data_IF_054373896435
#
_entry.id   IF_054373896435
#
_cell.length_a   1.000
_cell.length_b   1.000
_cell.length_c   1.000
_cell.angle_alpha   90.00
_cell.angle_beta   90.00
_cell.angle_gamma   90.00
#
_symmetry.space_group_name_H-M   'P 1'
#
loop_
_entity.id
_entity.type
_entity.pdbx_description
1 polymer ?
#
# COMPACT_ATOMS: atom_id res chain seq x y z
N UNK A 1 -19.88 18.89 4.70
CA UNK A 1 -21.32 19.40 4.67
C UNK A 1 -20.90 20.73 3.79
N UNK A 2 -21.44 20.74 2.76
CA UNK A 2 -21.74 22.58 1.97
C UNK A 2 -23.27 22.92 2.15
N UNK A 3 -23.22 24.25 2.35
CA UNK A 3 -24.32 24.89 2.25
C UNK A 3 -24.44 26.19 1.85
N UNK A 4 -25.59 26.62 1.79
CA UNK A 4 -25.52 28.29 0.98
C UNK A 4 -26.19 29.19 2.31
N UNK A 5 -25.74 30.32 2.09
CA UNK A 5 -25.97 31.20 2.71
C UNK A 5 -27.06 32.21 2.43
N UNK A 6 -27.52 33.52 2.93
CA UNK A 6 -28.79 34.15 2.14
C UNK A 6 -28.40 35.27 1.26
N UNK A 7 -27.04 34.66 1.01
CA UNK A 7 -26.43 35.65 -0.25
C UNK A 7 -25.98 35.20 -1.22
N UNK A 8 -26.33 33.84 -0.87
CA UNK A 8 -26.06 33.01 -2.08
C UNK A 8 -24.43 32.44 -2.30
N UNK A 9 -23.87 32.57 -0.96
CA UNK A 9 -22.45 32.36 -1.14
C UNK A 9 -22.57 30.53 -0.52
N UNK A 10 -21.35 30.11 -1.00
CA UNK A 10 -21.31 28.38 -0.47
C UNK A 10 -20.45 27.92 0.91
N UNK A 11 -20.63 27.20 2.14
CA UNK A 11 -19.94 27.21 2.69
C UNK A 11 -20.08 25.84 2.55
N UNK A 12 -18.15 25.43 2.74
CA UNK A 12 -17.89 24.56 2.84
C UNK A 12 -17.26 24.19 4.37
N UNK A 13 -17.82 23.07 4.82
CA UNK A 13 -17.50 22.52 6.51
C UNK A 13 -16.50 21.30 6.37
N UNK A 14 -15.65 20.96 6.32
CA UNK A 14 -14.96 19.67 6.42
C UNK A 14 -14.45 18.97 7.95
N UNK A 15 -14.94 18.01 8.33
CA UNK A 15 -14.07 17.57 9.67
C UNK A 15 -14.12 15.80 9.21
N UNK A 16 -12.53 15.13 9.89
CA UNK A 16 -12.13 14.29 9.46
C UNK A 16 -11.82 13.57 10.83
N UNK A 17 -12.12 12.30 11.45
CA UNK A 17 -11.08 11.72 12.48
C UNK A 17 -10.66 10.67 11.61
N UNK A 18 -10.30 10.55 10.58
CA UNK A 18 -9.31 9.75 9.75
C UNK A 18 -7.96 10.24 9.57
N UNK A 19 -7.11 9.93 9.80
CA UNK A 19 -5.56 10.42 9.80
C UNK A 19 -5.08 10.52 8.35
N UNK A 20 -5.88 9.43 7.71
CA UNK A 20 -5.42 9.41 6.14
C UNK A 20 -6.55 10.77 5.03
N UNK A 21 -6.92 11.59 5.87
CA UNK A 21 -7.70 12.47 5.39
C UNK A 21 -7.41 13.99 5.81
N UNK A 22 -6.40 14.83 5.16
CA UNK A 22 -5.97 16.26 5.58
C UNK A 22 -7.12 16.87 5.16
N UNK A 23 -7.94 17.50 5.69
CA UNK A 23 -9.12 18.27 5.25
C UNK A 23 -8.37 19.50 4.75
N UNK A 24 -7.13 20.24 4.70
CA UNK A 24 -6.53 21.22 4.26
C UNK A 24 -6.51 21.19 2.85
N UNK A 25 -6.09 19.84 2.59
CA UNK A 25 -5.61 19.69 1.07
C UNK A 25 -7.16 18.96 0.32
N UNK A 26 -8.13 19.26 1.22
CA UNK A 26 -9.53 18.62 0.54
C UNK A 26 -10.08 20.23 0.58
N UNK A 27 -9.79 21.22 1.33
CA UNK A 27 -10.27 22.60 0.84
C UNK A 27 -9.45 23.86 0.11
N UNK A 28 -8.15 23.27 -0.04
CA UNK A 28 -7.00 24.07 -0.68
C UNK A 28 -7.92 24.66 -2.00
N UNK A 29 -8.64 23.47 -3.05
CA UNK A 29 -8.70 23.99 -4.12
C UNK A 29 -9.93 25.28 -3.90
N UNK A 30 -11.02 25.49 -3.25
CA UNK A 30 -11.79 26.02 -2.71
C UNK A 30 -11.18 27.59 -1.75
N UNK A 31 -10.11 27.75 -1.58
CA UNK A 31 -9.39 28.62 -0.71
C UNK A 31 -9.27 28.54 0.74
N UNK A 32 -10.08 27.62 1.45
CA UNK A 32 -10.09 27.25 2.18
C UNK A 32 -9.12 26.74 3.34
N UNK A 33 -9.09 26.52 4.68
CA UNK A 33 -7.89 26.31 5.27
C UNK A 33 -8.70 25.49 6.93
N UNK A 34 -7.54 25.71 8.00
CA UNK A 34 -7.55 25.24 8.81
C UNK A 34 -6.89 24.04 9.37
N UNK A 35 -7.12 23.20 10.69
CA UNK A 35 -6.24 22.02 10.73
C UNK A 35 -6.59 20.63 9.41
N UNK A 36 -5.64 19.47 10.24
CA UNK A 36 -5.93 18.69 9.48
C UNK A 36 -7.00 17.94 9.86
N UNK A 37 -7.33 18.34 10.52
CA UNK A 37 -8.94 17.34 11.35
C UNK A 37 -10.46 18.62 10.81
N UNK A 38 -10.28 19.37 10.64
CA UNK A 38 -11.12 20.56 10.24
C UNK A 38 -10.78 21.65 10.18
N UNK A 39 -11.65 21.89 9.08
CA UNK A 39 -11.34 23.63 8.68
C UNK A 39 -12.62 23.89 7.49
N UNK A 40 -12.52 24.49 6.89
CA UNK A 40 -13.81 25.34 6.32
C UNK A 40 -13.46 26.42 4.73
N UNK A 41 -14.48 26.52 4.20
CA UNK A 41 -13.78 27.26 3.00
C UNK A 41 -15.52 28.00 2.46
N UNK A 42 -15.04 29.36 1.92
CA UNK A 42 -16.19 30.15 1.48
C UNK A 42 -15.93 30.31 -0.21
N UNK A 43 -16.94 29.74 -1.14
CA UNK A 43 -16.99 29.98 -2.23
C UNK A 43 -18.24 30.97 -2.52
N UNK A 44 -17.63 31.96 -3.59
CA UNK A 44 -18.78 32.50 -4.24
C UNK A 44 -19.61 31.80 -5.04
N UNK A 45 -20.97 33.07 -4.77
CA UNK A 45 -22.01 32.19 -5.30
C UNK A 45 -21.98 31.80 -7.39
N UNK A 46 -21.04 32.82 -7.78
CA UNK A 46 -21.00 32.80 -9.00
C UNK A 46 -19.71 31.56 -9.55
N UNK A 47 -19.46 30.62 -8.59
CA UNK A 47 -18.36 29.48 -8.73
C UNK A 47 -19.84 28.16 -9.13
N UNK A 48 -20.92 28.51 -9.12
CA UNK A 48 -21.85 27.09 -9.75
C UNK A 48 -22.97 27.16 -8.61
N UNK A 49 -23.68 25.98 -8.48
CA UNK A 49 -24.90 25.66 -7.41
C UNK A 49 -23.99 24.95 -6.51
N UNK A 50 -24.79 24.48 -5.15
CA UNK A 50 -24.67 23.41 -4.46
C UNK A 50 -24.44 22.47 -4.95
N UNK A 51 -24.81 21.77 -5.79
CA UNK A 51 -24.98 20.42 -6.15
C UNK A 51 -23.45 20.29 -6.95
N UNK A 52 -23.26 21.38 -7.58
CA UNK A 52 -21.60 21.40 -8.10
C UNK A 52 -20.59 21.42 -7.65
N UNK A 53 -20.62 22.67 -6.53
CA UNK A 53 -20.37 22.70 -5.74
C UNK A 53 -20.12 21.46 -4.33
N UNK A 54 -20.85 20.74 -4.34
CA UNK A 54 -20.61 19.12 -3.77
C UNK A 54 -20.07 17.75 -4.67
N UNK A 55 -19.97 18.41 -6.07
CA UNK A 55 -19.14 17.09 -6.83
C UNK A 55 -17.97 17.79 -6.82
N UNK A 56 -18.03 18.73 -6.89
CA UNK A 56 -15.90 19.06 -6.49
C UNK A 56 -15.60 18.87 -5.41
N UNK A 57 -16.03 19.22 -4.02
CA UNK A 57 -15.86 18.79 -3.02
C UNK A 57 -15.67 17.47 -3.52
N UNK A 58 -16.55 16.09 -3.38
CA UNK A 58 -15.98 14.47 -3.55
C UNK A 58 -15.19 14.57 -4.64
N UNK A 59 -15.00 15.50 -5.74
CA UNK A 59 -13.76 14.98 -6.69
C UNK A 59 -12.87 15.29 -5.89
N UNK A 60 -12.10 16.19 -4.83
CA UNK A 60 -11.38 16.91 -3.80
C UNK A 60 -11.14 15.87 -2.91
N UNK A 61 -11.81 15.45 -2.42
CA UNK A 61 -11.97 14.65 -1.15
C UNK A 61 -11.29 12.88 -1.74
N UNK A 62 -11.78 12.50 -2.68
CA UNK A 62 -11.26 11.69 -3.66
C UNK A 62 -9.46 11.49 -4.51
N UNK A 63 -9.22 12.60 -4.23
CA UNK A 63 -7.90 13.29 -4.77
C UNK A 63 -7.39 13.40 -3.49
N UNK A 64 -8.00 14.03 -2.40
CA UNK A 64 -6.78 13.73 -0.86
C UNK A 64 -6.96 12.52 -0.85
N UNK A 65 -8.09 11.79 -0.62
CA UNK A 65 -7.74 10.20 -0.22
C UNK A 65 -7.14 9.26 -1.32
N UNK A 66 -6.97 9.42 -2.44
CA UNK A 66 -5.80 9.32 -3.15
C UNK A 66 -4.41 9.31 -2.83
N UNK A 67 -4.29 9.92 -1.93
CA UNK A 67 -2.49 10.03 -0.85
C UNK A 67 -2.77 9.37 0.56
N UNK A 68 -3.49 8.11 0.18
CA UNK A 68 -3.60 7.02 0.97
C UNK A 68 -2.31 6.73 1.65
N UNK A 69 -1.96 5.85 3.14
CA UNK A 69 -1.32 5.76 3.46
C UNK A 69 -0.35 4.80 2.95
N UNK A 70 1.09 5.37 2.83
CA UNK A 70 2.42 5.14 2.00
C UNK A 70 2.87 3.21 2.37
N UNK A 71 3.60 2.45 1.18
CA UNK A 71 4.05 1.69 1.89
C UNK A 71 4.87 1.41 2.91
N UNK A 72 5.30 2.26 2.91
CA UNK A 72 6.47 2.32 4.52
C UNK A 72 5.47 2.28 5.41
N UNK A 73 4.65 2.76 5.62
CA UNK A 73 4.01 3.13 6.50
C UNK A 73 3.25 1.49 7.37
N UNK A 74 3.07 0.79 6.45
CA UNK A 74 1.97 -0.99 6.51
C UNK A 74 3.34 -1.76 5.99
N UNK A 75 4.43 -1.69 5.58
CA UNK A 75 5.63 -2.87 4.91
C UNK A 75 5.93 -3.24 6.38
N UNK A 76 6.07 -4.35 6.47
CA UNK A 76 6.50 -5.34 7.41
C UNK A 76 8.06 -5.29 7.61
N UNK A 77 8.70 -5.29 8.58
CA UNK A 77 10.06 -4.90 8.86
C UNK A 77 10.57 -5.66 10.06
N UNK A 78 11.88 -5.97 10.21
CA UNK A 78 12.75 -6.58 9.57
C UNK A 78 12.10 -7.50 8.57
N UNK A 79 12.75 -7.72 6.74
CA UNK A 79 12.18 -8.95 6.19
C UNK A 79 13.30 -9.46 6.78
N UNK A 80 12.48 -11.39 6.58
CA UNK A 80 13.23 -12.44 6.51
C UNK A 80 13.87 -13.11 5.35
N UNK A 81 14.70 -13.10 4.61
CA UNK A 81 15.23 -13.78 3.58
C UNK A 81 16.70 -14.80 3.52
N UNK A 82 16.87 -15.65 2.87
CA UNK A 82 17.80 -16.24 2.58
C UNK A 82 18.79 -16.62 1.34
N UNK A 83 19.88 -17.26 1.39
CA UNK A 83 20.78 -17.37 0.17
C UNK A 83 20.13 -18.10 -0.53
N UNK A 84 21.02 -17.83 -1.79
CA UNK A 84 20.31 -18.74 -2.97
C UNK A 84 20.72 -20.72 -2.91
N UNK A 85 21.40 -20.97 -1.89
CA UNK A 85 21.87 -22.06 -1.91
C UNK A 85 21.24 -22.75 -0.59
N UNK A 86 20.29 -22.39 -0.26
CA UNK A 86 19.11 -22.59 0.76
C UNK A 86 18.75 -23.78 0.47
N UNK A 87 18.04 -24.84 1.01
CA UNK A 87 17.07 -26.15 0.17
C UNK A 87 15.94 -25.51 0.49
N UNK A 88 15.21 -26.39 -0.08
CA UNK A 88 13.56 -26.35 -0.30
C UNK A 88 12.91 -26.19 0.93
N UNK A 89 13.28 -27.41 1.52
CA UNK A 89 13.14 -27.65 3.12
C UNK A 89 13.75 -26.51 4.15
N UNK A 90 14.55 -26.48 4.02
CA UNK A 90 15.41 -24.74 5.06
C UNK A 90 14.39 -24.09 4.52
N UNK A 91 14.45 -23.35 3.68
CA UNK A 91 13.11 -22.72 3.40
C UNK A 91 11.43 -22.71 3.66
N UNK A 92 11.15 -23.98 3.60
CA UNK A 92 10.09 -24.09 4.43
C UNK A 92 9.68 -24.00 6.01
N UNK A 93 11.27 -24.44 6.59
CA UNK A 93 11.29 -24.81 7.70
C UNK A 93 11.04 -22.75 8.28
N UNK A 94 11.89 -21.99 7.71
CA UNK A 94 11.78 -20.55 7.87
C UNK A 94 10.76 -20.14 7.93
N UNK A 95 9.74 -20.40 6.83
CA UNK A 95 8.51 -19.59 6.54
C UNK A 95 7.96 -20.45 7.59
N UNK A 96 7.53 -21.70 8.42
CA UNK A 96 6.89 -22.16 9.30
C UNK A 96 7.43 -21.40 10.59
N UNK A 97 8.34 -21.08 10.98
CA UNK A 97 9.09 -20.69 12.35
C UNK A 97 8.96 -19.22 11.86
N UNK A 98 8.64 -18.67 11.32
CA UNK A 98 8.51 -16.73 11.22
C UNK A 98 7.23 -16.96 10.46
N UNK A 99 6.24 -17.59 10.75
CA UNK A 99 5.24 -17.41 10.53
C UNK A 99 4.48 -17.00 8.68
N UNK A 100 5.09 -17.03 7.82
CA UNK A 100 5.47 -15.87 6.43
C UNK A 100 4.85 -17.53 5.32
N UNK A 101 4.65 -15.87 4.69
CA UNK A 101 4.03 -17.25 3.57
C UNK A 101 4.97 -16.61 1.69
N UNK A 102 5.84 -15.66 2.37
CA UNK A 102 6.43 -15.64 0.95
C UNK A 102 8.54 -15.02 2.01
N UNK A 103 9.29 -16.21 1.23
CA UNK A 103 10.24 -15.77 1.70
C UNK A 103 11.86 -15.16 0.38
N UNK A 104 12.18 -13.65 0.60
CA UNK A 104 12.90 -13.32 0.03
C UNK A 104 14.36 -14.38 -0.64
N UNK A 105 15.12 -14.20 -1.26
CA UNK A 105 16.24 -14.69 -2.03
C UNK A 105 17.31 -13.84 -2.04
N UNK A 106 18.15 -13.40 -1.25
CA UNK A 106 19.34 -12.83 -1.38
C UNK A 106 20.78 -13.55 -1.77
N UNK A 107 21.99 -12.10 -2.50
CA UNK A 107 22.59 -12.97 -2.66
C UNK A 107 23.88 -11.51 -2.55
N UNK A 108 24.83 -11.51 -1.62
CA UNK A 108 25.55 -10.52 -1.40
C UNK A 108 24.67 -9.34 -1.26
N UNK A 109 23.73 -9.22 -0.71
CA UNK A 109 22.87 -8.19 0.10
C UNK A 109 21.73 -7.43 -1.22
N UNK A 110 21.68 -8.19 -2.26
CA UNK A 110 20.45 -8.18 -3.34
C UNK A 110 19.76 -8.92 -3.74
N UNK A 111 18.42 -8.32 -4.25
CA UNK A 111 17.24 -9.31 -4.00
C UNK A 111 17.58 -10.02 -5.34
N UNK A 112 17.80 -11.07 -5.55
CA UNK A 112 18.19 -12.29 -6.67
C UNK A 112 16.86 -12.99 -7.13
N UNK A 113 15.94 -13.19 -5.99
CA UNK A 113 14.59 -13.74 -6.20
C UNK A 113 13.48 -14.26 -4.96
N UNK A 114 12.17 -14.75 -4.97
CA UNK A 114 11.55 -14.89 -4.33
C UNK A 114 10.77 -16.19 -4.39
N UNK A 115 10.85 -16.89 -3.05
CA UNK A 115 9.78 -18.01 -3.35
C UNK A 115 8.37 -18.08 -2.18
N UNK A 116 7.32 -18.43 -2.93
CA UNK A 116 6.30 -18.43 -1.92
C UNK A 116 5.80 -19.84 -1.45
N UNK A 117 5.03 -19.73 -0.50
CA UNK A 117 4.42 -21.19 0.34
C UNK A 117 3.65 -21.80 -0.94
N UNK A 118 3.23 -20.93 -2.03
CA UNK A 118 2.64 -21.67 -3.07
C UNK A 118 3.15 -22.39 -3.69
N UNK A 119 4.58 -21.90 -4.44
CA UNK A 119 5.49 -22.82 -4.87
C UNK A 119 6.01 -23.78 -4.22
N UNK A 120 6.64 -23.67 -2.76
CA UNK A 120 6.92 -25.01 -2.36
C UNK A 120 5.70 -25.91 -1.93
N UNK A 121 4.46 -25.84 -1.82
CA UNK A 121 3.18 -26.63 -2.55
C UNK A 121 3.20 -27.48 -3.24
N UNK A 122 3.26 -26.68 -4.76
CA UNK A 122 3.62 -26.96 -6.14
C UNK A 122 4.87 -28.27 -6.16
N UNK A 123 5.60 -27.99 -5.57
CA UNK A 123 6.79 -28.48 -5.79
C UNK A 123 6.65 -29.75 -4.75
N UNK A 124 5.31 -29.93 -4.65
CA UNK A 124 5.23 -31.32 -3.67
C UNK A 124 6.53 -33.10 -3.66
N UNK A 125 7.49 -33.12 -3.53
CA UNK A 125 7.22 -33.82 -2.30
C UNK A 125 8.27 -34.87 -2.52
N UNK A 126 9.22 -34.84 -1.76
CA UNK A 126 10.18 -36.09 -1.27
C UNK A 126 11.28 -35.71 -2.04
N UNK A 127 11.74 -36.03 -3.04
CA UNK A 127 13.01 -35.65 -4.30
C UNK A 127 13.45 -34.30 -4.17
N UNK A 128 12.50 -33.22 -4.62
CA UNK A 128 12.70 -32.15 -4.44
C UNK A 128 13.45 -31.01 -3.40
N UNK A 129 12.79 -31.25 -2.75
CA UNK A 129 13.44 -31.09 -1.23
C UNK A 129 14.58 -30.35 -1.13
N UNK A 130 15.44 -31.32 -1.13
CA UNK A 130 17.28 -31.35 -0.87
C UNK A 130 17.63 -30.21 -1.84
N UNK A 131 16.94 -29.64 -3.00
CA UNK A 131 17.39 -28.52 -3.45
C UNK A 131 17.46 -27.10 -3.34
N UNK A 132 18.48 -26.86 -4.17
CA UNK A 132 18.42 -25.19 -3.63
C UNK A 132 17.55 -24.61 -3.98
N UNK A 133 17.12 -23.30 -3.37
CA UNK A 133 15.82 -22.12 -3.70
C UNK A 133 15.91 -21.92 -4.63
N UNK A 134 17.33 -21.45 -5.47
CA UNK A 134 17.80 -20.81 -6.59
C UNK A 134 17.14 -21.73 -8.34
N UNK A 135 16.85 -22.68 -8.39
CA UNK A 135 16.32 -23.72 -9.21
C UNK A 135 14.92 -23.44 -9.10
N UNK A 136 14.23 -22.73 -8.01
CA UNK A 136 12.64 -22.72 -8.28
C UNK A 136 12.25 -21.37 -7.65
N UNK A 137 13.29 -20.03 -7.04
CA UNK A 137 12.82 -19.14 -7.28
C UNK A 137 12.10 -18.33 -8.43
N UNK A 138 11.28 -17.41 -8.23
CA UNK A 138 11.06 -16.42 -8.92
C UNK A 138 11.73 -15.56 -9.21
N UNK A 139 12.24 -15.37 -10.50
CA UNK A 139 13.67 -14.58 -10.70
C UNK A 139 13.08 -13.09 -10.82
N UNK A 140 12.08 -12.84 -11.36
CA UNK A 140 11.55 -11.57 -12.26
C UNK A 140 10.79 -11.24 -10.99
N UNK A 141 11.52 -10.86 -9.78
CA UNK A 141 10.72 -10.29 -8.31
C UNK A 141 10.09 -8.73 -8.86
N UNK A 142 8.99 -9.00 -8.77
CA UNK A 142 7.93 -7.31 -8.85
C UNK A 142 8.32 -6.21 -7.50
N UNK A 143 8.97 -5.21 -7.31
CA UNK A 143 9.02 -4.72 -6.05
C UNK A 143 8.23 -3.38 -6.33
N UNK A 144 8.33 -2.47 -5.08
CA UNK A 144 7.77 -1.17 -5.03
C UNK A 144 8.39 -0.05 -4.26
N UNK A 145 8.62 0.80 -4.21
CA UNK A 145 9.00 2.00 -3.63
C UNK A 145 7.80 2.27 -2.11
N UNK A 146 8.66 2.53 -0.97
CA UNK A 146 8.21 2.75 -0.04
C UNK A 146 7.71 4.12 0.03
N UNK A 147 7.84 5.04 -0.52
CA UNK A 147 6.39 6.15 -0.93
C UNK A 147 5.96 5.97 -2.01
N UNK A 148 5.19 4.50 -2.34
CA UNK A 148 4.08 4.30 -3.44
C UNK A 148 3.09 4.08 -2.00
N UNK A 149 2.18 4.82 -2.94
CA UNK A 149 0.47 4.22 -1.78
C UNK A 149 0.60 2.97 -1.76
N UNK A 150 -0.53 2.77 -0.82
CA UNK A 150 -0.97 1.39 -0.81
C UNK A 150 -1.94 0.63 -1.81
N UNK A 151 -3.18 1.62 -1.81
CA UNK A 151 -3.19 1.83 -3.53
C UNK A 151 -2.38 1.20 -4.71
N UNK A 152 -1.31 1.51 -4.90
CA UNK A 152 -0.24 1.56 -5.97
C UNK A 152 0.21 0.37 -5.72
N UNK A 153 0.19 -0.18 -4.66
CA UNK A 153 0.44 -1.72 -3.96
C UNK A 153 -0.33 -3.05 -4.19
N UNK A 154 -1.53 -2.55 -4.17
CA UNK A 154 -2.67 -3.17 -4.30
C UNK A 154 -3.12 -3.06 -5.94
N UNK A 155 -2.87 -2.61 -6.77
CA UNK A 155 -3.13 -2.02 -7.85
C UNK A 155 -1.65 -3.06 -8.74
N UNK A 156 -0.60 -3.12 -8.36
CA UNK A 156 0.12 -3.85 -8.86
C UNK A 156 -0.11 -5.34 -8.41
N UNK A 157 -0.45 -5.76 -7.13
CA UNK A 157 -0.73 -7.42 -6.73
C UNK A 157 -1.66 -7.95 -7.88
N UNK A 158 -2.92 -7.09 -8.12
CA UNK A 158 -3.96 -7.55 -8.60
C UNK A 158 -3.59 -8.12 -10.10
N UNK A 159 -2.47 -6.33 -10.84
CA UNK A 159 -2.45 -6.93 -12.23
C UNK A 159 -1.33 -7.97 -12.33
N UNK A 160 -0.42 -8.37 -11.75
CA UNK A 160 0.28 -9.75 -12.09
C UNK A 160 0.28 -10.89 -11.35
N UNK A 161 -0.84 -10.85 -10.70
CA UNK A 161 -1.43 -11.90 -9.95
C UNK A 161 -0.63 -12.30 -8.82
N UNK A 162 -0.10 -11.64 -7.82
CA UNK A 162 1.51 -12.08 -6.86
C UNK A 162 1.01 -11.29 -5.52
N UNK A 163 1.08 -11.85 -4.45
CA UNK A 163 0.71 -11.95 -2.97
C UNK A 163 1.80 -10.96 -2.13
N UNK A 164 3.27 -10.94 -2.94
CA UNK A 164 4.02 -10.21 -1.92
C UNK A 164 4.83 -9.33 -2.82
N UNK A 165 4.94 -7.84 -2.55
CA UNK A 165 6.12 -6.95 -3.50
C UNK A 165 7.02 -6.48 -2.16
N UNK A 166 8.10 -7.03 -2.06
CA UNK A 166 9.49 -6.28 -1.97
C UNK A 166 9.41 -5.00 -1.80
N UNK A 167 10.06 -4.38 -1.08
CA UNK A 167 9.94 -2.63 -0.71
C UNK A 167 11.46 -2.39 -0.81
N UNK A 168 11.56 -1.49 -2.28
CA UNK A 168 12.80 -1.37 -2.40
C UNK A 168 13.51 0.34 -2.36
N UNK A 169 14.52 0.37 -1.36
CA UNK A 169 14.79 1.73 -2.00
C UNK A 169 16.22 1.94 -2.14
N UNK A 170 16.80 3.18 -3.11
CA UNK A 170 18.14 2.66 -3.21
C UNK A 170 19.13 1.53 -3.80
N UNK A 171 18.07 0.09 -4.30
CA UNK A 171 18.52 -0.61 -4.60
C UNK A 171 18.54 -1.63 -3.61
N UNK A 172 18.41 -1.57 -2.02
CA UNK A 172 18.14 -2.18 -0.66
C UNK A 172 16.64 -2.69 -0.81
N UNK A 173 16.63 -4.20 -0.40
CA UNK A 173 15.37 -4.56 0.25
C UNK A 173 14.88 -3.66 1.77
N UNK A 174 14.10 -2.73 1.85
CA UNK A 174 14.02 -2.12 3.42
C UNK A 174 12.39 -3.12 3.90
N UNK A 175 11.85 -3.47 3.34
CA UNK A 175 10.53 -3.88 3.52
C UNK A 175 10.00 -4.99 3.15
N UNK A 176 8.73 -5.45 3.15
CA UNK A 176 7.99 -6.00 2.61
C UNK A 176 6.36 -6.07 2.55
N UNK A 177 5.36 -5.73 1.22
CA UNK A 177 4.30 -5.52 1.50
C UNK A 177 3.56 -6.95 1.19
N UNK A 178 2.41 -7.20 1.89
CA UNK A 178 1.68 -8.41 1.27
C UNK A 178 -0.32 -7.85 0.87
N UNK A 179 -0.65 -9.09 0.39
CA UNK A 179 -2.00 -9.33 0.48
C UNK A 179 -3.07 -8.54 1.15
N UNK A 180 -1.92 -9.53 2.84
CA UNK A 180 -2.60 -9.46 4.05
C UNK A 180 -2.87 -8.04 4.74
N UNK A 181 -1.68 -7.59 4.46
CA UNK A 181 -1.42 -6.05 5.04
C UNK A 181 -2.38 -5.31 4.42
N UNK A 182 -2.70 -5.45 2.78
CA UNK A 182 -4.10 -4.27 1.75
C UNK A 182 -5.21 -5.23 2.69
N UNK A 183 -5.45 -6.24 3.09
CA UNK A 183 -6.83 -6.29 3.44
C UNK A 183 -6.94 -6.21 4.85
N UNK A 184 -6.13 -6.04 6.00
CA UNK A 184 -6.04 -5.62 7.04
C UNK A 184 -6.52 -4.06 7.25
N UNK A 185 -5.39 -3.51 6.36
CA UNK A 185 -6.04 -1.88 6.00
C UNK A 185 -7.24 -1.71 5.70
N UNK A 186 -7.73 -2.36 4.91
CA UNK A 186 -9.30 -1.93 4.17
C UNK A 186 -9.94 -2.59 5.01
N UNK A 187 -10.00 -3.44 6.16
CA UNK A 187 -11.04 -3.49 6.81
C UNK A 187 -10.53 -3.52 8.53
N UNK A 188 -9.84 -1.91 8.36
CA UNK A 188 -9.50 -1.45 9.39
C UNK A 188 -8.88 -2.13 10.72
N UNK A 189 -8.24 -2.92 10.21
CA UNK A 189 -7.76 -3.98 11.23
C UNK A 189 -6.05 -4.23 11.80
N UNK A 190 -5.74 -2.70 11.64
CA UNK A 190 -4.12 -2.24 11.74
C UNK A 190 -4.31 -0.53 11.97
#
# INVERSE_FOLDING_TARGET
MVFENDSGDHFIIGRSKSPDIDVRVVLAPFGGGGHAGAGSATVARDAGNTAAIREQVLTALYKASAAGPLVRDMMSYPVTSVPPTVTLEQAARVMAEKNIRGLLVEDAGELVGLVSLWDLKKLSLGKQRAHPVKAFMQREVQTISPEATVREAAHLMIRRDIGHLPVVEKGRVVGIITRTDIVQFLYGMI
#
